data_IF_554688187595
#
_entry.id   IF_554688187595
#
_cell.length_a   1.000
_cell.length_b   1.000
_cell.length_c   1.000
_cell.angle_alpha   90.00
_cell.angle_beta   90.00
_cell.angle_gamma   90.00
#
_symmetry.space_group_name_H-M   'P 1'
#
loop_
_entity.id
_entity.type
_entity.pdbx_description
1 polymer ?
#
# COMPACT_ATOMS: atom_id res chain seq x y z
N UNK A 1 84.88 50.58 -18.24
CA UNK A 1 84.43 49.48 -17.39
C UNK A 1 83.33 50.73 -17.30
N UNK A 2 82.09 50.81 -17.74
CA UNK A 2 80.77 49.62 -17.75
C UNK A 2 80.66 49.82 -16.07
N UNK A 3 79.23 50.02 -15.69
CA UNK A 3 77.96 49.25 -16.51
C UNK A 3 76.66 49.70 -16.17
N UNK A 4 76.20 50.55 -16.88
CA UNK A 4 74.55 50.26 -16.63
C UNK A 4 73.49 50.78 -15.71
N UNK A 5 72.79 52.01 -15.82
CA UNK A 5 71.26 52.28 -16.23
C UNK A 5 70.50 51.33 -15.48
N UNK A 6 69.04 52.17 -15.03
CA UNK A 6 67.75 51.72 -15.16
C UNK A 6 66.97 53.15 -15.08
N UNK A 7 66.11 53.56 -16.47
CA UNK A 7 64.86 54.58 -16.24
C UNK A 7 63.72 53.70 -15.94
N UNK A 8 62.86 53.88 -15.02
CA UNK A 8 61.54 53.48 -14.37
C UNK A 8 60.45 53.92 -15.37
N UNK A 9 60.09 53.90 -16.00
CA UNK A 9 58.89 54.02 -16.84
C UNK A 9 57.50 53.28 -16.73
N UNK A 10 56.57 53.69 -15.73
CA UNK A 10 55.21 53.40 -15.49
C UNK A 10 54.48 53.45 -16.59
N UNK A 11 53.73 52.29 -17.29
CA UNK A 11 52.67 51.96 -18.59
C UNK A 11 51.52 51.57 -17.16
N UNK A 12 50.55 52.30 -17.75
CA UNK A 12 49.21 52.25 -17.25
C UNK A 12 48.68 51.16 -18.29
N UNK A 13 47.82 50.20 -17.88
CA UNK A 13 47.20 49.43 -18.42
C UNK A 13 45.87 49.53 -18.23
N UNK A 14 44.90 50.03 -19.04
CA UNK A 14 43.33 50.14 -19.42
C UNK A 14 43.14 48.46 -19.37
N UNK A 15 42.51 48.01 -17.82
CA UNK A 15 41.35 46.73 -17.86
C UNK A 15 40.08 47.29 -18.50
N UNK A 16 39.57 47.06 -19.38
CA UNK A 16 37.94 47.06 -20.16
C UNK A 16 37.65 46.04 -19.37
N UNK A 17 36.55 46.08 -18.54
CA UNK A 17 36.23 45.38 -17.88
C UNK A 17 34.37 45.24 -18.61
N UNK A 18 34.36 43.61 -19.40
CA UNK A 18 33.09 43.32 -19.93
C UNK A 18 32.04 42.65 -18.54
N UNK A 19 31.46 43.31 -18.41
CA UNK A 19 29.74 43.18 -17.54
C UNK A 19 29.40 41.94 -18.51
N UNK A 20 29.70 40.97 -17.88
CA UNK A 20 28.92 39.54 -18.62
C UNK A 20 27.21 39.72 -17.72
N UNK A 21 26.20 40.32 -17.84
CA UNK A 21 25.04 40.00 -17.58
C UNK A 21 24.85 38.82 -16.85
N UNK A 22 24.86 38.13 -16.02
CA UNK A 22 24.53 36.83 -15.21
C UNK A 22 23.06 36.89 -15.67
N UNK A 23 22.54 35.83 -16.25
CA UNK A 23 21.38 35.46 -16.76
C UNK A 23 21.36 34.82 -15.37
N UNK A 24 20.73 34.99 -14.44
CA UNK A 24 19.82 34.88 -13.22
C UNK A 24 19.31 33.25 -13.55
N UNK A 25 19.44 31.78 -13.43
CA UNK A 25 19.14 30.67 -13.69
C UNK A 25 18.21 31.46 -12.34
N UNK A 26 16.54 31.32 -13.19
CA UNK A 26 15.16 31.26 -12.09
C UNK A 26 15.34 30.03 -11.62
N UNK A 27 15.37 30.83 -10.35
CA UNK A 27 15.21 28.60 -9.09
C UNK A 27 14.08 28.66 -8.69
N UNK A 28 13.46 27.84 -9.58
CA UNK A 28 11.76 27.71 -9.65
C UNK A 28 11.95 27.78 -7.91
N UNK A 29 10.87 28.78 -7.54
CA UNK A 29 10.88 28.89 -5.97
C UNK A 29 9.25 28.31 -5.91
N UNK A 30 9.61 27.57 -4.59
CA UNK A 30 8.29 26.11 -4.65
C UNK A 30 7.49 27.13 -2.86
N UNK A 31 6.65 26.36 -2.86
CA UNK A 31 5.81 26.72 -1.30
C UNK A 31 5.54 24.91 -1.27
N UNK A 32 5.25 25.24 0.01
CA UNK A 32 5.24 23.60 1.17
C UNK A 32 3.43 23.84 1.19
N UNK A 33 2.85 23.12 1.26
CA UNK A 33 1.78 22.68 1.45
C UNK A 33 1.86 21.27 2.84
N UNK A 34 1.73 21.77 3.96
CA UNK A 34 1.27 20.71 4.96
C UNK A 34 0.29 19.76 5.38
N UNK A 35 1.22 18.38 5.66
CA UNK A 35 -0.02 17.05 5.57
C UNK A 35 -1.30 17.16 6.05
N UNK A 36 -1.80 18.47 7.29
CA UNK A 36 -2.83 18.64 8.04
C UNK A 36 -3.54 19.09 7.10
N UNK A 37 -3.14 20.07 6.45
CA UNK A 37 -4.38 20.55 5.36
C UNK A 37 -5.15 19.64 4.72
N UNK A 38 -6.65 20.20 4.95
CA UNK A 38 -7.67 19.14 4.87
C UNK A 38 -8.28 18.89 3.01
N UNK A 39 -7.19 19.46 2.38
CA UNK A 39 -7.28 19.09 0.78
C UNK A 39 -6.51 17.98 0.51
N UNK A 40 -5.91 17.24 1.59
CA UNK A 40 -5.29 15.74 1.44
C UNK A 40 -6.53 14.15 2.21
N UNK A 41 -6.96 14.02 0.87
CA UNK A 41 -7.86 12.69 1.37
C UNK A 41 -6.51 11.22 1.75
N UNK A 42 -6.66 11.31 2.87
CA UNK A 42 -5.65 9.70 2.73
C UNK A 42 -6.86 8.63 2.65
N UNK A 43 -6.44 7.42 2.33
CA UNK A 43 -7.02 6.29 2.34
C UNK A 43 -6.51 5.03 2.37
N UNK A 44 -6.92 4.15 3.10
CA UNK A 44 -6.45 2.68 4.46
C UNK A 44 -6.18 3.16 5.91
N UNK A 45 -5.61 2.64 6.31
CA UNK A 45 -5.00 2.88 7.62
C UNK A 45 -3.82 3.74 8.00
N UNK A 46 -4.39 4.75 7.77
CA UNK A 46 -2.87 5.96 8.10
C UNK A 46 -3.26 6.43 9.74
N UNK A 47 -1.94 6.05 10.40
CA UNK A 47 -1.70 6.83 11.30
C UNK A 47 -1.77 8.19 11.10
N UNK A 48 -3.12 9.11 11.80
CA UNK A 48 -3.16 10.32 11.91
C UNK A 48 -2.62 11.31 12.97
N UNK A 49 -2.27 10.33 14.18
CA UNK A 49 -1.83 10.92 15.71
C UNK A 49 -1.55 12.57 15.68
N UNK A 50 -0.13 12.28 14.45
CA UNK A 50 0.07 12.81 14.39
C UNK A 50 -0.33 13.88 13.09
N UNK A 51 -1.35 15.14 13.05
CA UNK A 51 -1.66 15.35 11.83
C UNK A 51 -0.41 16.44 10.75
N UNK A 52 0.46 16.74 11.39
CA UNK A 52 1.78 17.13 10.40
C UNK A 52 2.15 16.18 10.28
N UNK A 53 2.47 14.66 10.17
CA UNK A 53 3.19 13.94 10.00
C UNK A 53 2.62 12.60 9.46
N UNK A 54 1.38 12.18 8.98
CA UNK A 54 0.78 10.99 8.99
C UNK A 54 1.79 9.48 8.64
N UNK A 55 0.97 8.78 9.17
CA UNK A 55 2.14 7.22 9.15
C UNK A 55 1.46 6.44 8.39
N UNK A 56 2.51 5.71 6.87
CA UNK A 56 2.18 5.01 6.20
C UNK A 56 2.75 3.67 6.81
N UNK A 57 1.93 2.54 6.93
CA UNK A 57 2.31 1.42 7.50
C UNK A 57 2.32 -0.10 6.83
N UNK A 58 0.43 0.04 6.88
CA UNK A 58 0.06 -0.78 5.97
C UNK A 58 -0.07 -0.58 4.50
N UNK A 59 0.56 -1.53 3.28
CA UNK A 59 0.18 -1.52 2.29
C UNK A 59 -0.57 -0.66 1.41
N UNK A 60 -0.98 -0.94 0.18
CA UNK A 60 -1.82 0.07 -0.48
C UNK A 60 -2.50 1.88 0.43
N UNK A 61 -2.16 1.84 1.77
CA UNK A 61 -2.12 3.27 2.08
C UNK A 61 -1.88 4.33 1.16
N UNK A 62 -2.73 5.55 1.38
CA UNK A 62 -2.59 6.28 0.11
C UNK A 62 -2.80 7.94 0.68
N UNK A 63 -2.46 8.71 -0.25
CA UNK A 63 -2.92 9.84 -0.57
C UNK A 63 -3.18 10.60 -1.65
N UNK A 64 -4.43 10.72 -1.50
CA UNK A 64 -4.93 11.61 -2.82
C UNK A 64 -5.31 12.93 -2.72
N UNK A 65 -4.78 13.61 -3.79
CA UNK A 65 -4.90 15.58 -4.01
C UNK A 65 -4.65 16.19 -4.74
N UNK A 66 -5.28 16.98 -5.39
CA UNK A 66 -5.50 17.68 -6.67
C UNK A 66 -4.16 19.24 -6.47
N UNK A 67 -3.02 19.32 -7.36
CA UNK A 67 -2.63 20.84 -7.01
C UNK A 67 -2.80 21.52 -8.25
N UNK A 68 -2.15 22.52 -8.37
CA UNK A 68 -2.02 23.43 -9.75
C UNK A 68 -0.40 23.41 -9.52
N UNK A 69 -0.16 23.98 -11.18
CA UNK A 69 1.47 23.96 -11.37
C UNK A 69 1.66 22.88 -12.50
N UNK A 70 3.15 23.72 -12.59
CA UNK A 70 3.95 22.33 -13.34
C UNK A 70 4.83 21.55 -12.65
N UNK A 71 5.13 21.70 -11.30
CA UNK A 71 6.27 20.41 -10.46
C UNK A 71 5.69 20.15 -9.39
N UNK A 72 5.75 19.01 -9.20
CA UNK A 72 5.67 18.43 -7.68
C UNK A 72 6.42 17.66 -7.02
N UNK A 73 6.61 17.95 -5.42
CA UNK A 73 7.51 17.52 -5.15
C UNK A 73 7.17 16.36 -3.69
N UNK A 74 7.33 15.84 -3.13
CA UNK A 74 6.95 14.85 -1.59
C UNK A 74 8.08 15.06 -0.72
N UNK A 75 7.56 15.82 0.72
CA UNK A 75 8.42 15.70 1.42
C UNK A 75 8.35 14.22 2.72
N UNK A 76 8.90 13.06 2.82
CA UNK A 76 9.13 12.40 3.30
C UNK A 76 9.97 11.87 4.24
N UNK A 77 9.55 11.26 5.36
CA UNK A 77 10.90 11.06 6.10
C UNK A 77 10.08 9.42 6.62
N UNK A 78 11.51 8.34 6.08
CA UNK A 78 11.28 7.05 6.07
C UNK A 78 11.95 6.42 7.56
N UNK A 79 11.47 5.24 8.16
CA UNK A 79 11.36 4.13 8.97
C UNK A 79 11.73 2.70 8.66
N UNK A 80 12.54 2.69 8.17
CA UNK A 80 13.18 1.10 7.13
C UNK A 80 13.31 0.39 7.94
N UNK A 81 13.86 0.37 8.85
CA UNK A 81 14.95 -0.77 9.71
C UNK A 81 16.16 -1.53 9.35
N UNK A 82 16.31 -0.49 7.80
CA UNK A 82 17.39 -1.40 6.89
C UNK A 82 17.03 -2.13 5.43
N UNK A 83 15.47 -1.95 5.70
CA UNK A 83 15.06 -2.51 4.25
C UNK A 83 15.09 -1.04 3.32
N UNK A 84 14.71 -1.70 2.50
CA UNK A 84 13.76 -0.68 1.38
C UNK A 84 12.63 -0.47 0.78
N UNK A 85 12.03 1.02 1.43
CA UNK A 85 10.79 1.22 1.12
C UNK A 85 10.33 1.28 -0.49
N UNK A 86 9.62 1.31 -1.01
CA UNK A 86 9.22 2.01 -2.35
C UNK A 86 7.59 2.44 -2.40
N UNK A 87 7.66 3.93 -3.05
CA UNK A 87 6.10 4.59 -3.06
C UNK A 87 6.28 4.69 -4.89
N UNK A 88 4.52 4.54 -4.79
CA UNK A 88 4.23 4.59 -6.51
C UNK A 88 3.59 6.27 -6.04
N UNK A 89 3.75 7.34 -7.27
CA UNK A 89 2.91 8.61 -7.12
C UNK A 89 2.32 8.13 -8.90
N UNK A 90 1.07 8.41 -9.09
CA UNK A 90 0.06 7.88 -9.81
C UNK A 90 0.05 9.64 -10.33
N UNK A 91 -0.01 10.10 -11.45
CA UNK A 91 -0.07 11.33 -11.84
C UNK A 91 -0.90 11.21 -13.00
N UNK A 92 -2.00 11.97 -13.17
CA UNK A 92 -3.57 12.62 -13.51
C UNK A 92 -4.04 10.96 -14.02
N UNK A 93 -4.22 10.83 -15.61
CA UNK A 93 -5.19 9.57 -15.60
C UNK A 93 -3.66 8.53 -16.03
N UNK A 94 -2.68 8.66 -15.86
CA UNK A 94 -1.30 7.89 -16.42
C UNK A 94 -1.07 6.56 -15.73
N UNK A 95 -1.25 5.28 -16.10
CA UNK A 95 -1.20 3.92 -15.44
C UNK A 95 -0.03 3.95 -14.87
N UNK A 96 1.19 4.41 -15.50
CA UNK A 96 2.59 4.15 -15.12
C UNK A 96 3.28 4.77 -13.74
N UNK A 97 3.27 4.51 -12.56
CA UNK A 97 3.52 5.50 -11.54
C UNK A 97 4.91 6.00 -11.62
N UNK A 98 5.31 7.17 -11.01
CA UNK A 98 6.74 7.28 -10.84
C UNK A 98 7.07 6.55 -9.80
N UNK A 99 7.85 5.67 -9.41
CA UNK A 99 8.84 4.85 -8.45
C UNK A 99 9.71 6.21 -7.50
N UNK A 100 9.32 5.79 -6.56
CA UNK A 100 10.18 6.61 -5.26
C UNK A 100 11.16 5.95 -4.22
N UNK A 101 12.26 4.85 -4.22
CA UNK A 101 12.74 4.89 -3.29
C UNK A 101 12.68 5.85 -2.61
N UNK A 102 12.60 5.03 -1.16
CA UNK A 102 12.62 6.35 -0.04
C UNK A 102 14.44 5.83 0.29
N UNK A 103 15.35 6.94 0.77
CA UNK A 103 16.71 7.32 1.40
C UNK A 103 15.99 6.58 2.99
N UNK A 104 16.91 5.88 3.43
CA UNK A 104 16.99 5.63 4.63
C UNK A 104 17.13 7.03 5.75
N UNK A 105 16.31 7.07 6.64
CA UNK A 105 16.67 8.13 7.94
C UNK A 105 15.37 9.02 8.18
N UNK A 106 15.31 9.10 9.49
CA UNK A 106 13.89 9.38 10.24
C UNK A 106 13.83 10.73 10.00
N UNK A 107 14.81 11.33 9.43
CA UNK A 107 14.68 13.09 9.13
C UNK A 107 14.16 13.34 7.46
N UNK A 108 13.08 14.29 7.64
CA UNK A 108 12.49 14.62 6.14
C UNK A 108 12.82 14.95 5.18
N UNK A 109 12.99 14.18 4.40
CA UNK A 109 13.72 14.25 2.66
C UNK A 109 12.72 15.22 1.52
N UNK A 110 13.37 15.56 0.86
CA UNK A 110 12.50 16.11 -0.79
C UNK A 110 12.97 15.15 -2.17
N UNK A 111 11.65 14.54 -2.38
CA UNK A 111 12.10 13.83 -2.96
C UNK A 111 11.01 14.42 -4.59
N UNK A 112 11.73 14.74 -5.99
CA UNK A 112 11.47 15.58 -6.75
C UNK A 112 10.60 14.25 -7.62
N UNK A 113 8.88 14.62 -7.92
CA UNK A 113 7.99 13.72 -8.53
C UNK A 113 7.82 13.98 -9.57
N UNK A 114 7.85 15.25 -10.20
CA UNK A 114 7.74 15.75 -11.73
C UNK A 114 8.12 17.22 -11.57
N UNK A 115 8.28 17.38 -13.37
CA UNK A 115 8.70 18.97 -13.56
C UNK A 115 8.05 19.32 -14.92
N UNK A 116 8.48 20.57 -14.93
CA UNK A 116 7.67 20.56 -16.81
C UNK A 116 6.50 20.12 -17.11
N UNK A 117 5.16 20.06 -16.07
CA UNK A 117 4.18 19.50 -16.42
C UNK A 117 3.48 20.76 -17.04
N UNK A 118 2.48 20.80 -17.79
CA UNK A 118 1.56 21.96 -18.20
C UNK A 118 0.92 22.78 -16.96
N UNK A 119 0.77 23.62 -17.29
CA UNK A 119 0.10 24.28 -16.15
C UNK A 119 -1.26 24.47 -15.61
N UNK A 120 -1.55 23.60 -15.42
CA UNK A 120 -3.21 23.20 -14.93
C UNK A 120 -3.47 22.62 -13.83
N UNK A 121 -4.75 22.16 -13.16
CA UNK A 121 -4.96 21.21 -12.59
C UNK A 121 -4.32 19.57 -12.44
N UNK A 122 -3.47 19.09 -11.75
CA UNK A 122 -3.24 17.93 -11.79
C UNK A 122 -4.05 16.87 -10.55
N UNK A 123 -3.97 16.10 -10.84
CA UNK A 123 -4.23 15.21 -9.20
C UNK A 123 -2.96 14.08 -9.34
N UNK A 124 -2.65 14.03 -7.90
CA UNK A 124 -1.78 12.56 -7.94
C UNK A 124 -2.20 11.55 -6.39
N UNK A 125 -1.76 10.25 -6.64
CA UNK A 125 -2.14 9.49 -5.75
C UNK A 125 -1.20 9.03 -5.01
N UNK A 126 -0.74 8.87 -3.96
CA UNK A 126 0.87 8.54 -3.49
C UNK A 126 0.21 7.31 -2.75
N UNK A 127 1.03 5.92 -3.12
CA UNK A 127 0.31 5.09 -2.44
C UNK A 127 1.87 3.80 -2.08
N UNK A 128 1.75 3.21 -1.17
CA UNK A 128 2.76 2.91 0.02
C UNK A 128 2.65 1.12 -1.28
N UNK A 129 3.98 1.14 -2.07
CA UNK A 129 3.84 -0.31 -2.54
C UNK A 129 3.92 -1.04 -1.50
N UNK A 130 4.70 -1.70 -0.96
CA UNK A 130 5.42 -3.02 0.35
C UNK A 130 4.62 -3.09 1.43
N UNK A 131 4.25 -3.90 1.87
CA UNK A 131 3.98 -4.47 3.42
C UNK A 131 4.80 -3.73 4.63
N UNK A 132 4.51 -4.20 5.41
CA UNK A 132 5.21 -3.76 6.62
C UNK A 132 6.73 -4.20 6.90
N UNK A 133 7.30 -4.77 6.28
CA UNK A 133 8.79 -5.66 5.79
C UNK A 133 9.57 -4.45 5.85
N UNK A 134 9.21 -3.62 5.11
CA UNK A 134 10.31 -2.92 4.34
C UNK A 134 10.09 -1.44 5.34
N UNK A 135 9.39 -1.33 6.88
CA UNK A 135 9.00 -0.08 6.88
C UNK A 135 7.91 0.63 6.87
N UNK A 136 7.76 1.86 7.59
CA UNK A 136 6.90 2.45 7.51
C UNK A 136 7.28 4.13 7.04
N UNK A 137 6.36 4.75 6.35
CA UNK A 137 7.00 6.29 6.41
C UNK A 137 6.00 7.73 6.57
N UNK A 138 6.46 8.42 6.84
CA UNK A 138 5.49 9.91 7.35
C UNK A 138 5.27 10.81 6.48
N UNK A 139 4.20 11.18 5.85
CA UNK A 139 4.09 11.84 5.02
C UNK A 139 4.34 13.20 5.62
N UNK A 140 5.22 14.88 5.34
CA UNK A 140 4.97 16.10 5.88
C UNK A 140 4.55 16.92 4.86
N UNK A 141 3.77 16.49 3.97
CA UNK A 141 3.17 17.22 2.57
C UNK A 141 4.06 17.41 1.74
N UNK A 142 3.86 18.17 0.37
CA UNK A 142 4.04 18.60 -0.30
C UNK A 142 4.30 19.94 -0.72
N UNK A 143 5.69 19.85 -2.12
CA UNK A 143 5.88 21.57 -2.55
C UNK A 143 5.73 21.50 -4.21
N UNK A 144 5.07 22.69 -4.28
CA UNK A 144 4.26 22.77 -5.25
C UNK A 144 5.16 24.17 -6.13
N UNK A 145 4.61 25.04 -6.90
CA UNK A 145 5.27 26.11 -7.35
C UNK A 145 4.35 27.50 -6.38
N UNK A 146 5.49 28.30 -6.79
CA UNK A 146 5.03 28.99 -5.98
C UNK A 146 4.00 30.23 -6.15
N UNK A 147 2.79 29.95 -5.69
CA UNK A 147 1.18 31.13 -6.03
C UNK A 147 0.29 30.46 -6.72
N UNK A 148 0.60 28.72 -6.95
CA UNK A 148 -0.52 27.71 -7.32
C UNK A 148 -1.15 27.10 -5.88
N UNK A 149 -2.15 26.43 -5.87
CA UNK A 149 -2.53 25.78 -4.77
C UNK A 149 -3.25 24.59 -4.56
N UNK A 150 -3.25 23.98 -3.33
CA UNK A 150 -3.94 22.60 -3.00
C UNK A 150 -5.41 23.09 -3.46
N UNK A 151 -5.52 21.75 -4.27
CA UNK A 151 -7.20 21.88 -4.57
C UNK A 151 -7.80 21.13 -3.84
N UNK A 152 -9.20 21.42 -3.61
CA UNK A 152 -10.07 20.18 -3.23
C UNK A 152 -10.15 19.01 -3.70
N UNK A 153 -9.61 17.42 -3.68
CA UNK A 153 -9.65 16.70 -4.12
C UNK A 153 -11.35 16.12 -4.56
N UNK A 154 -11.80 15.03 -5.11
CA UNK A 154 -12.86 14.31 -5.57
C UNK A 154 -13.43 13.56 -4.63
N UNK A 155 -14.63 14.12 -4.36
CA UNK A 155 -15.48 13.05 -3.09
C UNK A 155 -15.38 11.37 -3.23
N UNK A 156 -14.57 10.87 -2.18
CA UNK A 156 -14.60 9.69 -2.34
C UNK A 156 -15.99 8.36 -2.63
N UNK A 157 -16.00 7.64 -3.52
CA UNK A 157 -16.94 6.66 -3.40
C UNK A 157 -17.49 6.17 -2.07
N UNK A 158 -18.47 6.04 -2.20
CA UNK A 158 -19.31 5.28 -0.72
C UNK A 158 -18.58 3.62 -0.78
N UNK A 159 -18.26 3.17 -2.06
CA UNK A 159 -18.45 1.85 -1.96
C UNK A 159 -16.64 1.45 -1.35
N UNK A 160 -16.50 0.59 -0.58
CA UNK A 160 -15.18 0.52 0.39
C UNK A 160 -15.25 -1.28 0.46
N UNK A 161 -13.89 -1.61 0.19
CA UNK A 161 -13.88 -2.53 0.21
C UNK A 161 -12.53 -3.18 1.45
N UNK A 162 -13.00 -3.35 2.59
CA UNK A 162 -11.40 -4.19 3.40
C UNK A 162 -11.28 -5.52 2.99
N UNK A 163 -9.71 -5.76 2.97
CA UNK A 163 -9.19 -7.22 2.99
C UNK A 163 -7.97 -7.35 3.80
N UNK A 164 -8.02 -8.44 4.41
CA UNK A 164 -7.09 -9.10 5.45
C UNK A 164 -6.48 -9.90 5.04
N UNK A 165 -4.96 -10.28 4.67
CA UNK A 165 -4.69 -11.00 4.08
C UNK A 165 -3.36 -11.24 4.22
N UNK A 166 -2.25 -11.82 3.53
CA UNK A 166 -1.30 -12.10 3.92
C UNK A 166 -0.20 -11.17 2.38
N UNK A 167 1.18 -12.09 2.29
CA UNK A 167 2.22 -10.89 1.08
C UNK A 167 1.47 -11.55 0.21
N UNK A 168 0.45 -12.41 0.12
CA UNK A 168 -0.26 -12.38 -1.59
C UNK A 168 -1.04 -11.23 -1.45
N UNK A 169 -1.95 -10.53 -0.92
CA UNK A 169 -2.97 -9.51 -0.57
C UNK A 169 -1.95 -8.26 -0.58
N UNK A 170 -0.56 -8.14 -0.10
CA UNK A 170 0.10 -7.59 -0.24
C UNK A 170 0.49 -7.07 -1.96
N UNK A 171 0.65 -7.82 -2.89
CA UNK A 171 1.57 -7.81 -4.00
C UNK A 171 2.66 -8.10 -4.04
N UNK A 172 3.03 -9.16 -2.91
CA UNK A 172 4.92 -9.13 -2.81
C UNK A 172 5.35 -9.94 -4.18
N UNK A 173 6.03 -9.48 -4.58
CA UNK A 173 6.94 -10.02 -5.82
C UNK A 173 5.97 -10.11 -7.39
N UNK A 174 5.00 -8.99 -7.20
CA UNK A 174 4.41 -9.21 -8.33
C UNK A 174 4.50 -8.91 -9.16
N UNK A 175 5.18 -7.70 -9.57
CA UNK A 175 5.96 -7.20 -10.42
C UNK A 175 7.05 -8.40 -11.42
N UNK A 176 7.34 -9.14 -11.01
CA UNK A 176 8.58 -10.14 -11.16
C UNK A 176 7.97 -11.06 -12.98
N UNK A 177 8.55 -11.08 -13.77
CA UNK A 177 8.22 -11.21 -15.16
C UNK A 177 7.73 -12.53 -15.06
N UNK A 178 8.01 -13.59 -14.79
CA UNK A 178 7.85 -14.99 -15.02
C UNK A 178 6.89 -15.37 -14.14
N UNK A 179 5.51 -15.93 -14.61
CA UNK A 179 4.74 -16.21 -14.12
C UNK A 179 4.81 -18.14 -13.96
N UNK A 180 4.12 -18.80 -12.88
CA UNK A 180 3.78 -20.25 -12.43
C UNK A 180 5.56 -20.88 -11.95
N UNK A 181 5.88 -19.75 -11.75
CA UNK A 181 8.15 -19.97 -11.21
C UNK A 181 7.97 -19.83 -9.62
N UNK A 182 8.77 -19.88 -9.04
CA UNK A 182 9.35 -19.74 -7.82
C UNK A 182 9.34 -18.17 -7.62
N UNK A 183 9.61 -17.64 -6.81
CA UNK A 183 9.97 -16.05 -6.55
C UNK A 183 12.02 -16.08 -6.72
N UNK A 184 12.39 -15.13 -7.05
CA UNK A 184 13.52 -14.95 -7.58
C UNK A 184 14.24 -15.15 -6.05
N UNK A 185 15.09 -15.44 -5.94
CA UNK A 185 16.06 -15.28 -5.31
C UNK A 185 16.98 -13.36 -4.33
N UNK A 186 17.17 -13.28 -3.79
CA UNK A 186 18.04 -11.94 -3.04
C UNK A 186 16.48 -10.89 -2.51
N UNK A 187 17.06 -10.13 -2.43
CA UNK A 187 16.10 -9.02 -2.32
C UNK A 187 15.08 -8.62 -3.82
N UNK A 188 13.72 -8.86 -3.16
CA UNK A 188 12.60 -8.93 -3.75
C UNK A 188 11.54 -7.53 -3.35
N UNK A 189 11.98 -6.83 -2.51
CA UNK A 189 10.83 -5.67 -1.99
C UNK A 189 10.95 -4.63 -3.56
N UNK A 190 11.74 -4.30 -4.16
CA UNK A 190 11.24 -3.15 -5.34
C UNK A 190 10.75 -4.35 -6.10
N UNK A 191 10.14 -5.14 -6.39
CA UNK A 191 9.33 -5.98 -7.25
C UNK A 191 7.91 -6.23 -6.61
N UNK A 192 7.67 -5.80 -5.29
CA UNK A 192 6.24 -6.09 -4.82
C UNK A 192 5.59 -4.35 -4.89
N UNK A 193 4.20 -5.12 -5.29
CA UNK A 193 3.45 -3.56 -5.60
C UNK A 193 1.96 -3.69 -5.30
N UNK A 194 1.53 -3.19 -3.64
CA UNK A 194 0.23 -3.33 -3.59
C UNK A 194 -0.41 -2.77 -4.82
N UNK A 195 -0.65 -2.01 -5.28
CA UNK A 195 -1.48 -1.54 -6.64
C UNK A 195 -1.44 -2.88 -7.68
N UNK A 196 -0.78 -3.42 -7.36
CA UNK A 196 -0.97 -4.26 -8.71
C UNK A 196 -2.10 -6.19 -8.01
N UNK A 197 -2.16 -5.91 -6.51
CA UNK A 197 -2.75 -6.79 -5.71
C UNK A 197 -4.21 -7.32 -6.46
N UNK A 198 -4.19 -8.07 -5.87
CA UNK A 198 -6.04 -8.54 -6.72
C UNK A 198 -7.18 -7.74 -6.04
N UNK A 199 -6.79 -7.28 -4.40
CA UNK A 199 -7.82 -6.54 -3.96
C UNK A 199 -7.40 -5.30 -4.09
N UNK A 200 -6.36 -4.68 -5.03
CA UNK A 200 -6.47 -2.92 -5.53
C UNK A 200 -7.02 -3.15 -6.81
N UNK A 201 -6.75 -4.39 -7.62
CA UNK A 201 -7.58 -4.26 -9.60
C UNK A 201 -8.88 -4.45 -8.28
N UNK A 202 -9.40 -5.42 -7.93
CA UNK A 202 -10.62 -5.26 -7.66
C UNK A 202 -11.52 -3.88 -6.97
N UNK A 203 -11.07 -3.25 -6.05
CA UNK A 203 -11.64 -2.13 -6.56
C UNK A 203 -11.39 -1.17 -7.30
N UNK A 204 -10.53 -1.24 -7.59
CA UNK A 204 -10.40 -0.04 -9.39
C UNK A 204 -11.75 -0.47 -10.01
N UNK A 205 -12.23 -1.97 -10.93
CA UNK A 205 -13.02 -2.31 -11.07
C UNK A 205 -14.14 -1.85 -10.61
N UNK A 206 -14.69 -2.06 -9.49
CA UNK A 206 -15.95 -1.01 -9.13
C UNK A 206 -15.95 0.54 -8.45
N UNK A 207 -14.66 0.95 -8.48
CA UNK A 207 -14.04 2.37 -8.13
C UNK A 207 -14.74 2.36 -6.65
N UNK A 208 -13.86 1.40 -6.13
CA UNK A 208 -13.99 1.42 -4.76
C UNK A 208 -12.82 1.75 -4.15
N UNK A 209 -12.91 2.25 -2.97
CA UNK A 209 -11.83 2.57 -1.81
C UNK A 209 -11.69 1.08 -1.20
N UNK A 210 -10.28 1.55 -1.18
CA UNK A 210 -9.89 -0.20 -0.41
C UNK A 210 -9.00 0.11 0.79
N UNK A 211 -9.27 -0.08 2.08
CA UNK A 211 -8.40 -0.57 3.10
C UNK A 211 -7.74 -1.87 3.09
N UNK A 212 -5.90 -2.13 3.00
CA UNK A 212 -5.50 -3.11 2.85
C UNK A 212 -4.75 -3.76 3.95
N UNK A 213 -5.34 -4.66 4.91
CA UNK A 213 -4.83 -5.09 6.45
C UNK A 213 -4.03 -6.06 5.74
N UNK A 214 -3.27 -6.31 5.28
CA UNK A 214 -1.80 -6.97 4.55
C UNK A 214 -0.60 -7.31 5.34
N UNK A 215 0.12 -8.39 5.59
CA UNK A 215 1.41 -8.60 5.73
C UNK A 215 1.89 -9.71 5.60
N UNK A 216 3.23 -9.79 4.76
CA UNK A 216 3.84 -10.78 4.28
C UNK A 216 4.14 -11.76 5.64
N UNK A 217 3.98 -12.85 5.51
CA UNK A 217 4.14 -13.90 6.43
C UNK A 217 3.13 -14.16 7.76
N UNK A 218 2.54 -13.35 7.57
CA UNK A 218 1.17 -13.62 8.92
C UNK A 218 0.28 -14.70 8.32
N UNK A 219 0.11 -15.36 9.48
CA UNK A 219 -0.92 -16.50 9.46
C UNK A 219 -2.52 -15.73 9.87
N UNK A 220 -3.11 -16.67 10.14
CA UNK A 220 -4.58 -16.00 11.02
C UNK A 220 -4.44 -16.47 12.15
N UNK A 221 -4.09 -17.27 12.35
CA UNK A 221 -3.36 -18.24 13.92
C UNK A 221 -2.22 -17.49 14.71
N UNK A 222 -2.44 -16.57 15.81
CA UNK A 222 -1.18 -16.42 16.25
C UNK A 222 -0.30 -17.47 17.18
N UNK A 223 1.15 -16.87 16.93
CA UNK A 223 1.76 -18.10 17.47
C UNK A 223 2.09 -19.07 16.26
N UNK A 224 2.14 -18.57 14.76
CA UNK A 224 1.98 -19.13 13.52
C UNK A 224 2.32 -18.00 12.83
N UNK A 225 2.88 -18.57 11.46
CA UNK A 225 3.47 -18.03 10.31
C UNK A 225 4.77 -17.66 10.69
N UNK A 226 5.04 -16.53 9.86
CA UNK A 226 6.65 -15.86 9.63
C UNK A 226 6.86 -14.46 9.83
N UNK A 227 6.17 -14.14 10.10
CA UNK A 227 5.64 -12.73 10.81
C UNK A 227 6.22 -12.15 12.37
N UNK A 228 7.65 -11.95 12.44
CA UNK A 228 7.73 -11.22 13.64
C UNK A 228 7.59 -11.99 15.20
N UNK A 229 8.29 -13.67 14.79
CA UNK A 229 8.04 -14.64 15.59
C UNK A 229 6.72 -14.84 15.99
N UNK A 230 5.42 -14.98 14.52
CA UNK A 230 4.52 -15.75 14.67
C UNK A 230 3.59 -14.86 15.33
N UNK A 231 3.51 -13.24 15.30
CA UNK A 231 2.11 -12.80 15.13
C UNK A 231 1.32 -13.08 14.08
N UNK A 232 0.19 -13.88 14.52
CA UNK A 232 -0.64 -13.69 13.64
C UNK A 232 -1.79 -12.36 13.39
N UNK A 233 -2.69 -12.69 12.33
CA UNK A 233 -3.80 -11.55 12.20
C UNK A 233 -4.79 -11.19 12.94
N UNK A 234 -5.17 -12.69 14.31
CA UNK A 234 -5.72 -12.27 14.93
C UNK A 234 -5.74 -11.64 16.31
N UNK A 235 -4.07 -11.43 16.66
CA UNK A 235 -3.67 -10.77 16.80
C UNK A 235 -3.32 -8.88 16.91
N UNK A 236 -3.51 -8.38 15.39
CA UNK A 236 -3.44 -7.41 14.69
C UNK A 236 -4.45 -6.80 13.81
N UNK A 237 -5.44 -7.54 13.82
CA UNK A 237 -6.39 -6.98 12.33
C UNK A 237 -7.26 -5.55 12.96
N UNK A 238 -6.90 -5.28 14.56
CA UNK A 238 -7.80 -4.06 15.11
C UNK A 238 -6.96 -3.28 15.45
N UNK A 239 -5.55 -3.22 14.60
CA UNK A 239 -4.19 -1.87 14.46
C UNK A 239 -3.89 -1.41 13.50
N UNK A 240 -3.72 -0.17 13.70
CA UNK A 240 -3.57 0.34 12.41
C UNK A 240 -1.85 -0.28 11.56
N UNK A 241 -1.13 -1.35 12.31
CA UNK A 241 -0.26 -1.40 11.53
C UNK A 241 0.22 -2.88 12.28
N UNK A 242 1.03 -3.91 12.10
CA UNK A 242 0.82 -5.21 12.24
C UNK A 242 1.16 -5.58 13.11
N UNK A 243 1.14 -4.79 14.43
CA UNK A 243 1.95 -4.82 15.56
C UNK A 243 1.04 -5.23 16.84
N UNK A 244 1.45 -5.81 17.46
CA UNK A 244 0.66 -6.20 19.04
C UNK A 244 0.38 -4.84 19.53
N UNK A 245 1.36 -4.29 19.67
CA UNK A 245 1.36 -3.16 20.44
C UNK A 245 1.24 -1.79 19.92
N UNK A 246 0.56 -2.07 18.65
CA UNK A 246 0.34 -0.48 17.96
C UNK A 246 -0.99 -0.03 18.75
N UNK A 247 -1.31 1.13 17.85
CA UNK A 247 -2.48 2.15 18.66
C UNK A 247 -3.78 1.18 17.77
N UNK A 248 -4.50 0.89 18.33
CA UNK A 248 -6.08 0.45 17.75
C UNK A 248 -6.46 1.33 16.81
N UNK A 249 -7.13 0.96 15.94
CA UNK A 249 -7.92 1.53 14.42
C UNK A 249 -9.08 1.46 15.32
N UNK A 250 -9.92 2.97 15.00
CA UNK A 250 -11.23 3.00 14.81
C UNK A 250 -11.92 2.64 13.87
N UNK A 251 -12.48 1.90 13.84
CA UNK A 251 -13.44 0.87 12.76
C UNK A 251 -14.21 2.15 12.66
N UNK A 252 -14.68 3.06 13.44
CA UNK A 252 -16.08 3.77 12.45
C UNK A 252 -15.38 4.89 11.10
N UNK A 253 -14.13 4.86 11.30
CA UNK A 253 -13.33 5.09 10.13
C UNK A 253 -13.47 4.88 8.81
N UNK A 254 -14.04 3.64 9.40
CA UNK A 254 -14.24 2.74 7.77
C UNK A 254 -15.06 1.56 7.45
N UNK A 255 -16.25 2.13 7.33
CA UNK A 255 -17.35 0.66 7.09
C UNK A 255 -17.36 0.24 6.00
N UNK A 256 -16.64 -0.63 5.73
CA UNK A 256 -17.04 -1.59 4.40
C UNK A 256 -17.90 -2.03 3.73
N UNK A 257 -18.38 -1.68 2.73
CA UNK A 257 -19.63 -2.71 2.06
C UNK A 257 -19.44 -4.19 1.94
N UNK A 258 -18.16 -4.74 1.74
CA UNK A 258 -17.33 -6.00 1.34
C UNK A 258 -16.14 -6.34 2.22
N UNK A 259 -16.24 -7.38 3.00
CA UNK A 259 -15.00 -7.42 3.25
C UNK A 259 -14.18 -8.95 3.22
N UNK A 260 -12.66 -8.55 2.63
CA UNK A 260 -12.73 -10.06 1.89
C UNK A 260 -11.28 -10.53 2.90
N UNK A 261 -11.61 -12.03 3.42
CA UNK A 261 -10.20 -12.80 4.73
C UNK A 261 -9.60 -13.44 3.38
N UNK A 262 -9.04 -13.20 2.73
CA UNK A 262 -7.67 -13.96 2.24
C UNK A 262 -6.63 -14.55 3.49
N UNK A 263 -6.72 -15.54 4.47
CA UNK A 263 -5.81 -16.05 5.15
C UNK A 263 -6.13 -17.42 5.00
N UNK A 264 -4.92 -18.28 5.61
CA UNK A 264 -4.23 -19.56 5.60
C UNK A 264 -3.16 -19.80 5.01
N UNK A 265 -3.03 -19.18 3.96
CA UNK A 265 -2.33 -19.84 3.36
C UNK A 265 -0.54 -20.09 4.05
N UNK A 266 -0.38 -18.92 5.29
CA UNK A 266 1.08 -19.49 6.03
C UNK A 266 0.28 -20.66 7.26
N UNK A 267 -0.98 -20.34 7.72
CA UNK A 267 -1.32 -21.75 8.24
C UNK A 267 -1.11 -23.05 7.82
N UNK A 268 -1.47 -22.98 6.97
CA UNK A 268 -0.74 -24.17 5.66
C UNK A 268 0.20 -24.19 5.61
N UNK A 269 1.19 -23.52 5.75
CA UNK A 269 2.85 -24.01 5.87
C UNK A 269 3.46 -24.11 6.83
N UNK A 270 2.98 -23.72 8.04
CA UNK A 270 3.12 -23.66 9.34
C UNK A 270 3.13 -24.51 10.30
N UNK A 271 1.54 -24.80 10.38
CA UNK A 271 1.16 -25.56 11.13
C UNK A 271 1.00 -27.26 11.02
N UNK A 272 1.68 -27.93 12.07
CA UNK A 272 1.38 -29.68 11.83
C UNK A 272 0.17 -29.85 12.34
N UNK A 273 -1.21 -30.60 11.19
CA UNK A 273 -2.49 -30.75 12.16
C UNK A 273 -2.22 -31.84 12.72
N UNK A 274 -1.53 -32.69 12.93
CA UNK A 274 -1.23 -33.95 14.03
C UNK A 274 -0.86 -33.60 15.33
N UNK A 275 -0.07 -32.00 15.17
CA UNK A 275 0.80 -32.24 16.55
C UNK A 275 0.62 -30.51 17.10
N UNK A 276 0.10 -29.81 16.50
CA UNK A 276 -0.18 -28.25 16.68
C UNK A 276 -1.14 -27.73 17.08
N UNK A 277 -2.12 -27.91 15.96
CA UNK A 277 -3.33 -27.86 16.21
C UNK A 277 -4.06 -28.87 15.50
N UNK A 278 -5.61 -29.39 15.78
CA UNK A 278 -6.40 -29.60 14.80
C UNK A 278 -7.01 -29.09 13.92
N UNK A 279 -7.86 -29.67 12.76
CA UNK A 279 -8.06 -29.18 11.74
C UNK A 279 -9.46 -28.85 12.29
N UNK A 280 -10.10 -28.94 12.81
CA UNK A 280 -11.04 -28.41 14.04
C UNK A 280 -10.71 -27.19 14.64
N UNK A 281 -9.82 -27.30 15.32
CA UNK A 281 -9.17 -25.97 16.22
C UNK A 281 -8.75 -24.89 15.54
N UNK A 282 -8.30 -24.95 14.17
CA UNK A 282 -7.87 -24.34 12.96
C UNK A 282 -9.34 -24.02 12.51
N UNK A 283 -10.22 -24.56 12.57
CA UNK A 283 -11.72 -24.03 12.14
C UNK A 283 -12.41 -22.78 12.73
N UNK A 284 -12.07 -23.28 13.98
CA UNK A 284 -12.92 -22.31 15.35
C UNK A 284 -11.95 -21.12 15.43
N UNK A 285 -10.61 -20.94 15.13
CA UNK A 285 -9.94 -19.83 14.98
C UNK A 285 -10.10 -18.85 14.06
N UNK A 286 -10.71 -19.66 13.55
CA UNK A 286 -11.76 -18.81 11.87
C UNK A 286 -12.71 -18.19 12.01
N UNK A 287 -13.64 -18.71 12.60
CA UNK A 287 -14.99 -18.93 12.78
C UNK A 287 -14.70 -17.63 13.85
N UNK A 288 -14.12 -17.52 14.66
CA UNK A 288 -14.01 -16.44 15.64
C UNK A 288 -13.26 -15.36 14.88
N UNK A 289 -12.31 -15.50 14.37
CA UNK A 289 -12.24 -13.98 13.79
C UNK A 289 -12.93 -13.59 12.35
N UNK A 290 -13.59 -14.07 12.01
CA UNK A 290 -15.39 -13.62 11.34
C UNK A 290 -16.02 -13.43 12.10
N UNK A 291 -16.34 -13.61 13.51
CA UNK A 291 -17.42 -13.23 14.14
C UNK A 291 -16.86 -11.63 14.65
N UNK A 292 -15.90 -11.84 15.18
CA UNK A 292 -15.02 -10.68 15.42
C UNK A 292 -15.01 -9.84 13.80
N UNK A 293 -14.63 -9.78 13.38
CA UNK A 293 -15.09 -8.69 12.03
C UNK A 293 -16.40 -8.39 11.84
N UNK A 294 -17.35 -9.62 12.06
CA UNK A 294 -18.84 -9.47 12.07
C UNK A 294 -19.62 -8.19 12.84
N UNK A 295 -18.75 -8.93 14.22
CA UNK A 295 -19.39 -7.24 15.19
C UNK A 295 -19.42 -6.24 15.16
N UNK A 296 -18.00 -5.52 14.26
CA UNK A 296 -17.24 -4.14 14.02
C UNK A 296 -17.97 -3.89 12.86
N UNK A 297 -18.48 -5.20 11.96
CA UNK A 297 -19.02 -4.32 10.09
C UNK A 297 -20.81 -5.55 9.98
N UNK A 298 -21.46 -5.45 10.76
CA UNK A 298 -22.78 -5.74 11.03
C UNK A 298 -23.37 -6.04 9.62
N UNK A 299 -23.00 -5.35 9.05
CA UNK A 299 -24.23 -5.13 7.75
C UNK A 299 -23.38 -5.93 6.66
N UNK A 300 -21.92 -5.24 6.43
CA UNK A 300 -20.87 -5.81 4.98
C UNK A 300 -21.47 -7.47 4.06
N UNK A 301 -21.34 -7.67 3.25
CA UNK A 301 -20.73 -9.05 2.76
C UNK A 301 -19.55 -9.79 3.46
N UNK A 302 -19.28 -10.76 3.30
CA UNK A 302 -17.89 -11.61 3.50
C UNK A 302 -17.45 -12.15 2.89
N UNK A 303 -16.41 -12.22 1.99
CA UNK A 303 -15.89 -13.31 1.07
C UNK A 303 -13.99 -13.79 1.90
N UNK A 304 -14.97 -15.32 2.25
CA UNK A 304 -13.34 -15.87 2.83
C UNK A 304 -12.99 -16.56 1.39
N UNK A 305 -11.58 -16.84 1.32
CA UNK A 305 -10.67 -17.44 0.61
C UNK A 305 -9.48 -17.91 0.99
N UNK A 306 -8.63 -18.63 -0.21
CA UNK A 306 -7.01 -19.12 -0.04
C UNK A 306 -6.75 -18.23 -1.42
N UNK A 307 -5.70 -17.90 -1.48
CA UNK A 307 -5.27 -16.99 -2.75
C UNK A 307 -4.82 -18.39 -3.42
N UNK A 308 -4.46 -18.10 -4.97
CA UNK A 308 -3.90 -19.34 -5.92
C UNK A 308 -2.68 -19.13 -5.75
N UNK A 309 -1.96 -19.49 -4.31
CA UNK A 309 -0.47 -19.96 -4.48
C UNK A 309 -0.87 -21.77 -4.44
N UNK A 310 0.86 -22.27 -4.88
CA UNK A 310 0.54 -23.69 -4.20
C UNK A 310 0.24 -23.80 -2.54
N UNK A 311 -0.70 -24.68 -2.25
CA UNK A 311 -0.68 -25.21 -0.77
C UNK A 311 -1.64 -26.48 -0.75
N UNK A 312 -1.39 -27.48 0.71
CA UNK A 312 -2.53 -28.58 0.75
C UNK A 312 -3.87 -28.29 0.54
N UNK A 313 -4.34 -28.83 -0.63
CA UNK A 313 -5.73 -28.32 -1.27
C UNK A 313 -6.93 -29.28 -0.16
N UNK A 314 -6.02 -29.92 1.61
CA UNK A 314 -7.24 -30.31 2.18
C UNK A 314 -7.67 -29.09 3.23
N UNK A 315 -7.06 -27.66 2.83
CA UNK A 315 -6.92 -26.28 3.77
C UNK A 315 -8.23 -25.86 3.35
N UNK A 316 -8.69 -25.95 1.90
CA UNK A 316 -9.33 -25.49 1.26
C UNK A 316 -10.75 -26.16 1.48
N UNK A 317 -10.72 -27.72 2.05
CA UNK A 317 -11.99 -28.31 2.40
C UNK A 317 -12.18 -27.58 3.98
N UNK A 318 -11.23 -27.19 4.89
CA UNK A 318 -11.27 -26.64 6.69
C UNK A 318 -12.15 -25.17 6.41
N UNK A 319 -11.80 -24.74 5.15
CA UNK A 319 -11.89 -22.81 4.50
C UNK A 319 -13.51 -23.12 4.69
N UNK A 320 -13.82 -24.19 3.64
CA UNK A 320 -15.21 -24.34 3.43
C UNK A 320 -15.86 -24.60 3.77
N UNK A 321 -15.36 -25.77 5.09
CA UNK A 321 -16.38 -26.38 6.25
C UNK A 321 -16.46 -25.33 7.19
N UNK A 322 -15.37 -24.02 7.78
CA UNK A 322 -15.76 -23.48 8.64
C UNK A 322 -16.50 -22.04 8.37
N UNK A 323 -16.60 -21.75 6.94
CA UNK A 323 -17.05 -20.75 6.50
C UNK A 323 -18.76 -21.50 6.56
N UNK A 324 -19.12 -22.79 5.58
CA UNK A 324 -20.56 -22.99 6.03
C UNK A 324 -20.76 -23.21 7.59
N UNK A 325 -20.11 -23.72 8.34
CA UNK A 325 -20.19 -24.10 9.77
C UNK A 325 -21.07 -22.60 10.15
N UNK A 326 -19.91 -21.48 10.14
CA UNK A 326 -20.32 -20.04 10.84
C UNK A 326 -21.63 -19.98 9.88
N UNK A 327 -21.94 -20.10 9.22
CA UNK A 327 -22.85 -19.81 8.13
C UNK A 327 -24.44 -20.66 9.11
N UNK A 328 -23.95 -21.49 8.89
CA UNK A 328 -24.97 -22.35 9.53
C UNK A 328 -25.43 -22.02 11.03
N UNK A 329 -24.60 -22.33 11.77
CA UNK A 329 -24.36 -21.76 13.35
C UNK A 329 -25.15 -19.94 13.42
N UNK A 330 -24.50 -19.21 12.81
CA UNK A 330 -24.97 -17.66 13.16
C UNK A 330 -26.10 -17.61 12.58
N UNK A 331 -26.68 -18.09 11.33
CA UNK A 331 -27.34 -17.36 10.43
C UNK A 331 -27.23 -16.92 9.54
N UNK A 332 -25.87 -15.98 9.25
CA UNK A 332 -25.85 -15.20 8.21
C UNK A 332 -25.47 -15.63 6.99
N UNK A 333 -26.31 -15.21 6.08
CA UNK A 333 -26.52 -15.23 5.09
C UNK A 333 -25.16 -14.35 3.70
N UNK A 334 -24.92 -13.27 4.93
CA UNK A 334 -23.96 -12.61 4.02
C UNK A 334 -22.61 -12.95 4.14
N UNK A 335 -21.81 -14.02 3.84
CA UNK A 335 -20.91 -15.08 4.04
C UNK A 335 -20.80 -16.05 3.33
N UNK A 336 -19.26 -15.78 2.59
CA UNK A 336 -19.24 -16.94 1.22
C UNK A 336 -18.25 -17.14 1.88
N UNK A 337 -17.62 -18.40 0.94
CA UNK A 337 -16.06 -18.99 0.24
C UNK A 337 -15.99 -18.58 -0.69
N UNK A 338 -14.46 -18.62 -1.46
CA UNK A 338 -14.11 -18.59 -2.82
C UNK A 338 -12.62 -19.12 -2.65
N UNK A 339 -12.96 -20.75 -3.32
CA UNK A 339 -11.22 -21.59 -3.92
C UNK A 339 -11.31 -21.28 -5.22
N UNK A 340 -10.44 -20.44 -5.55
CA UNK A 340 -9.48 -20.21 -6.88
C UNK A 340 -8.61 -21.56 -7.10
N UNK A 341 -8.40 -21.71 -8.66
CA UNK A 341 -7.03 -22.76 -8.75
C UNK A 341 -5.87 -21.92 -8.50
N UNK A 342 -5.17 -23.03 -8.12
CA UNK A 342 -3.71 -22.38 -7.55
C UNK A 342 -2.79 -22.75 -8.95
N UNK A 343 -2.23 -21.72 -8.98
CA UNK A 343 -1.56 -21.15 -10.25
C UNK A 343 0.25 -21.72 -10.44
N UNK A 344 1.03 -20.97 -9.07
CA UNK A 344 2.24 -21.10 -8.71
C UNK A 344 2.57 -21.19 -7.37
N UNK A 345 3.88 -22.10 -7.86
CA UNK A 345 4.88 -22.13 -6.67
C UNK A 345 5.05 -21.10 -5.93
N UNK A 346 5.45 -19.76 -6.38
CA UNK A 346 5.79 -18.86 -5.38
C UNK A 346 4.83 -17.63 -5.43
N UNK A 347 4.76 -16.13 -5.30
CA UNK A 347 4.06 -15.29 -4.81
C UNK A 347 3.09 -15.16 -6.62
N UNK A 348 1.85 -14.66 -6.38
CA UNK A 348 1.48 -14.84 -7.90
C UNK A 348 2.05 -13.28 -8.24
N UNK A 349 1.96 -13.15 -10.15
CA UNK A 349 2.24 -12.13 -10.51
C UNK A 349 0.61 -11.66 -11.19
N UNK A 350 0.99 -10.15 -11.85
CA UNK A 350 0.03 -9.90 -12.25
C UNK A 350 -0.72 -10.50 -12.66
N UNK A 351 -0.19 -10.84 -13.82
CA UNK A 351 -1.92 -12.23 -14.28
C UNK A 351 -2.43 -12.66 -13.25
N UNK A 352 -1.83 -13.86 -12.32
CA UNK A 352 -2.24 -14.54 -11.46
C UNK A 352 -3.07 -13.65 -10.69
N UNK A 353 -2.59 -12.74 -10.26
CA UNK A 353 -3.41 -11.90 -9.61
C UNK A 353 -4.49 -11.49 -10.26
N UNK A 354 -4.55 -11.23 -11.49
CA UNK A 354 -5.71 -10.25 -11.98
C UNK A 354 -6.91 -12.17 -11.98
N UNK A 355 -6.29 -13.18 -12.09
CA UNK A 355 -7.18 -14.18 -12.03
C UNK A 355 -7.97 -14.27 -10.75
N UNK A 356 -7.34 -14.22 -9.66
CA UNK A 356 -8.21 -13.84 -8.48
C UNK A 356 -9.57 -12.56 -8.12
N UNK A 357 -8.63 -11.67 -8.87
CA UNK A 357 -9.73 -10.61 -8.88
C UNK A 357 -11.20 -10.69 -9.68
N UNK A 358 -10.44 -11.31 -11.10
CA UNK A 358 -11.90 -11.84 -11.77
C UNK A 358 -12.52 -13.03 -11.42
N UNK A 359 -12.08 -13.90 -10.66
CA UNK A 359 -12.78 -14.77 -10.00
C UNK A 359 -13.68 -13.84 -8.49
N UNK A 360 -13.33 -13.42 -8.00
CA UNK A 360 -14.27 -12.37 -7.02
C UNK A 360 -14.89 -11.56 -7.69
N UNK A 361 -14.58 -10.64 -8.63
CA UNK A 361 -15.40 -9.96 -9.61
C UNK A 361 -16.57 -11.22 -9.78
N UNK A 362 -16.53 -12.23 -10.31
CA UNK A 362 -17.85 -12.91 -10.73
C UNK A 362 -18.44 -13.23 -9.51
N UNK A 363 -18.06 -13.91 -8.82
CA UNK A 363 -18.62 -14.15 -7.51
C UNK A 363 -19.64 -12.70 -7.10
N UNK A 364 -19.11 -11.92 -6.97
CA UNK A 364 -19.74 -10.76 -6.76
C UNK A 364 -20.64 -10.23 -7.49
N UNK A 365 -20.94 -10.17 -8.76
CA UNK A 365 -21.70 -9.82 -9.68
C UNK A 365 -22.93 -11.16 -10.07
N UNK A 366 -22.70 -12.24 -9.70
CA UNK A 366 -23.63 -12.79 -9.80
C UNK A 366 -24.29 -13.89 -8.47
N UNK A 367 -23.31 -14.19 -7.24
CA UNK A 367 -23.74 -14.67 -6.43
C UNK A 367 -24.24 -13.95 -5.15
N UNK A 368 -22.93 -12.59 -4.89
CA UNK A 368 -23.77 -11.95 -4.08
C UNK A 368 -24.84 -10.75 -4.13
N UNK A 369 -24.52 -10.15 -5.41
CA UNK A 369 -25.73 -9.75 -6.03
C UNK A 369 -27.28 -10.37 -6.27
N UNK A 370 -27.09 -11.61 -6.48
CA UNK A 370 -28.79 -12.57 -6.15
C UNK A 370 -29.29 -12.60 -4.50
N UNK A 371 -27.73 -12.25 -3.67
CA UNK A 371 -28.26 -12.74 -2.48
C UNK A 371 -28.16 -11.25 -1.91
N UNK A 372 -28.92 -10.35 -2.72
CA UNK A 372 -29.06 -8.85 -2.22
C UNK A 372 -27.54 -7.86 -2.05
N UNK A 373 -26.62 -8.14 -2.23
CA UNK A 373 -25.62 -7.16 -2.33
C UNK A 373 -25.71 -6.27 -2.76
N UNK A 374 -25.48 -4.74 -2.43
CA UNK A 374 -25.58 -3.75 -3.11
C UNK A 374 -24.24 -2.69 -2.27
N UNK A 375 -23.68 -2.35 -3.68
CA UNK A 375 -22.61 -1.46 -2.60
C UNK A 375 -22.78 0.27 -2.10
#
# INVERSE_FOLDING_TARGET
MEIKKILFIFLFSLAVFIACSDRSLNSQSFQQIAADNSNFQYIGRVDRQNPQAPIFSFPATACLFNFEGTSLKLKLADDNWGESNYIGVYLDNNPKPIIIHLNSGNEPQVYEVAKKLEDKNHQALIVKRNDYITGEFSFHGILIDNNKNLLSPPQLTNRKIEVYGDSISAGSTVEYEQTGTQDPSGDTNHLSNSYLSFGAMLARDYQAQLSLVAQAGIALVDGYGFWHDGIGMEAVYDQIKPLKDAPSWDFNQYIPNLVIVALGQNDASSIDLNSDLTSTEWKQHYKNFVANLRSKYPNAYFICMFPNMYHDRAWDNYLNEAVTEYKNEQQDNKIHSLITEQVTPGHPRVSEQQLMADALKNLIDTTLVQDGFSW
#
